data_IF_664728920566
#
_entry.id   IF_664728920566
#
_cell.length_a   1.000
_cell.length_b   1.000
_cell.length_c   1.000
_cell.angle_alpha   90.00
_cell.angle_beta   90.00
_cell.angle_gamma   90.00
#
_symmetry.space_group_name_H-M   'P 1'
#
loop_
_entity.id
_entity.type
_entity.pdbx_description
1 polymer ?
#
# COMPACT_ATOMS: atom_id res chain seq x y z
N UNK A 1 -10.70 -30.05 -10.64
CA UNK A 1 -10.31 -28.67 -10.12
C UNK A 1 -10.70 -27.68 -11.10
N UNK A 2 -11.40 -26.77 -11.53
CA UNK A 2 -11.87 -26.75 -12.99
C UNK A 2 -10.55 -25.46 -12.34
N UNK A 3 -10.15 -24.80 -13.98
CA UNK A 3 -8.43 -24.19 -14.12
C UNK A 3 -8.90 -22.50 -13.52
N UNK A 4 -7.90 -22.07 -12.56
CA UNK A 4 -7.72 -20.61 -12.45
C UNK A 4 -8.13 -20.00 -12.87
N UNK A 5 -9.01 -19.11 -13.30
CA UNK A 5 -9.18 -18.41 -14.43
C UNK A 5 -8.68 -16.93 -13.55
N UNK A 6 -7.53 -16.61 -14.03
CA UNK A 6 -7.21 -15.36 -13.55
C UNK A 6 -7.99 -13.95 -13.19
N UNK A 7 -8.89 -13.83 -14.57
CA UNK A 7 -9.74 -12.76 -15.08
C UNK A 7 -10.74 -12.62 -14.02
N UNK A 8 -11.39 -14.12 -13.79
CA UNK A 8 -13.03 -14.24 -13.28
C UNK A 8 -12.52 -14.13 -11.67
N UNK A 9 -10.92 -14.20 -11.05
CA UNK A 9 -10.91 -13.88 -9.68
C UNK A 9 -10.24 -12.45 -9.54
N UNK A 10 -9.94 -11.68 -10.80
CA UNK A 10 -9.68 -10.62 -10.54
C UNK A 10 -11.01 -9.53 -10.66
N UNK A 11 -12.02 -10.17 -11.61
CA UNK A 11 -13.23 -9.13 -11.64
C UNK A 11 -13.76 -9.01 -10.18
N UNK A 12 -13.87 -10.44 -9.86
CA UNK A 12 -14.26 -10.23 -8.30
C UNK A 12 -13.76 -9.80 -7.30
N UNK A 13 -12.41 -9.38 -7.42
CA UNK A 13 -11.74 -8.53 -6.60
C UNK A 13 -12.39 -6.98 -6.53
N UNK A 14 -12.14 -6.42 -8.21
CA UNK A 14 -12.84 -5.39 -8.59
C UNK A 14 -13.91 -5.22 -8.11
N UNK A 15 -15.02 -6.29 -7.86
CA UNK A 15 -16.48 -5.81 -7.73
C UNK A 15 -16.27 -5.65 -6.32
N UNK A 16 -15.58 -6.34 -5.69
CA UNK A 16 -15.69 -6.40 -3.96
C UNK A 16 -14.89 -5.19 -3.76
N UNK A 17 -13.94 -4.80 -4.28
CA UNK A 17 -13.19 -3.29 -3.82
C UNK A 17 -13.71 -1.98 -4.15
N UNK A 18 -14.61 -2.11 -5.20
CA UNK A 18 -15.68 -0.95 -5.59
C UNK A 18 -17.21 -1.05 -4.71
N UNK A 19 -16.73 -2.33 -4.30
CA UNK A 19 -18.77 -2.99 -3.36
C UNK A 19 -19.83 -2.60 -4.42
N UNK A 20 -19.61 -2.62 -5.96
CA UNK A 20 -20.48 -2.64 -6.88
C UNK A 20 -21.00 -1.20 -7.48
N UNK A 21 -19.88 -0.24 -6.92
CA UNK A 21 -20.27 1.35 -7.18
C UNK A 21 -19.31 1.49 -8.62
N UNK A 22 -19.53 2.17 -9.86
CA UNK A 22 -18.75 2.63 -10.75
C UNK A 22 -18.22 3.45 -10.37
N UNK A 23 -16.76 2.87 -11.18
CA UNK A 23 -15.74 3.71 -10.78
C UNK A 23 -14.98 4.83 -11.54
N UNK A 24 -16.71 5.34 -12.31
CA UNK A 24 -16.39 6.67 -12.93
C UNK A 24 -17.32 7.65 -12.32
N UNK A 25 -18.62 7.23 -12.16
CA UNK A 25 -20.02 8.34 -11.90
C UNK A 25 -20.28 7.93 -9.89
N UNK A 26 -19.41 7.06 -9.50
CA UNK A 26 -20.04 6.50 -8.44
C UNK A 26 -21.30 6.16 -7.81
N UNK A 27 -22.15 5.68 -8.97
CA UNK A 27 -23.08 4.99 -8.64
C UNK A 27 -23.22 3.92 -7.96
N UNK A 28 -24.18 3.56 -7.10
CA UNK A 28 -24.63 2.25 -6.76
C UNK A 28 -25.08 1.04 -8.11
N UNK A 29 -24.40 -0.04 -8.43
CA UNK A 29 -24.97 -0.41 -9.85
C UNK A 29 -25.25 -1.97 -9.60
N UNK A 30 -25.53 -2.47 -8.35
CA UNK A 30 -26.04 -4.09 -8.30
C UNK A 30 -25.41 -5.18 -9.38
N UNK A 31 -25.84 -5.63 -10.00
CA UNK A 31 -25.87 -6.15 -11.21
C UNK A 31 -26.00 -5.31 -12.41
N UNK A 32 -26.01 -3.84 -12.49
CA UNK A 32 -26.27 -3.89 -13.72
C UNK A 32 -24.02 -2.71 -13.81
N UNK A 33 -23.32 -3.56 -13.44
CA UNK A 33 -21.70 -3.39 -13.89
C UNK A 33 -21.05 -4.13 -14.51
N UNK A 34 -20.21 -3.59 -14.94
CA UNK A 34 -19.60 -4.59 -15.92
C UNK A 34 -17.64 -3.93 -15.98
N UNK A 35 -16.98 -5.24 -15.85
CA UNK A 35 -15.58 -4.71 -15.36
C UNK A 35 -15.05 -4.24 -17.19
N UNK A 36 -14.05 -3.34 -17.10
CA UNK A 36 -13.78 -2.80 -18.53
C UNK A 36 -12.63 -2.75 -18.52
N UNK A 37 -11.89 -3.42 -19.72
CA UNK A 37 -10.67 -3.25 -19.86
C UNK A 37 -9.81 -1.73 -20.33
N UNK A 38 -8.93 -1.24 -19.34
CA UNK A 38 -8.38 -0.01 -20.01
C UNK A 38 -8.37 0.25 -20.91
N UNK A 39 -7.15 -0.65 -21.53
CA UNK A 39 -6.47 -1.35 -22.67
C UNK A 39 -7.55 -2.76 -23.24
N UNK A 40 -7.40 -2.47 -24.03
CA UNK A 40 -8.88 -3.02 -24.75
C UNK A 40 -7.72 -4.97 -25.18
N UNK A 41 -8.14 -5.94 -25.07
CA UNK A 41 -7.97 -7.07 -25.38
C UNK A 41 -7.63 -6.85 -26.95
N UNK A 42 -8.27 -6.65 -27.95
CA UNK A 42 -7.67 -5.91 -29.65
C UNK A 42 -6.76 -5.43 -29.39
N UNK A 43 -6.11 -4.56 -28.06
CA UNK A 43 -4.92 -3.62 -28.58
C UNK A 43 -3.95 -4.12 -27.92
N UNK A 44 -3.84 -5.21 -27.77
CA UNK A 44 -2.56 -6.32 -26.93
C UNK A 44 -3.05 -5.95 -24.83
N UNK A 45 -4.34 -5.71 -24.60
CA UNK A 45 -4.48 -5.55 -23.07
C UNK A 45 -4.66 -7.06 -22.61
N UNK A 46 -4.22 -6.79 -21.14
CA UNK A 46 -4.53 -8.29 -20.76
C UNK A 46 -5.52 -7.92 -19.36
N UNK A 47 -5.76 -9.51 -18.75
CA UNK A 47 -6.62 -9.59 -17.82
C UNK A 47 -6.11 -9.28 -16.22
N UNK A 48 -5.29 -8.59 -15.75
CA UNK A 48 -4.55 -8.16 -15.15
C UNK A 48 -5.21 -6.76 -14.25
N UNK A 49 -5.31 -6.79 -12.88
CA UNK A 49 -6.59 -6.26 -11.83
C UNK A 49 -5.81 -4.87 -12.20
N UNK A 50 -4.60 -4.56 -12.77
CA UNK A 50 -4.20 -3.22 -13.22
C UNK A 50 -5.03 -2.76 -14.68
N UNK A 51 -5.37 -3.68 -15.34
CA UNK A 51 -6.02 -3.18 -16.48
C UNK A 51 -7.37 -3.19 -16.32
N UNK A 52 -8.13 -3.56 -15.59
CA UNK A 52 -9.71 -3.54 -15.19
C UNK A 52 -10.05 -2.59 -14.77
N UNK A 53 -11.16 -2.17 -14.98
CA UNK A 53 -12.01 -0.85 -14.03
C UNK A 53 -13.82 -1.28 -13.76
N UNK A 54 -14.94 -1.41 -13.38
CA UNK A 54 -15.63 -1.59 -13.06
C UNK A 54 -16.47 -0.45 -13.01
N UNK A 55 -17.32 -0.62 -14.27
CA UNK A 55 -18.21 0.54 -14.44
C UNK A 55 -19.58 0.20 -14.31
N UNK A 56 -20.89 1.35 -14.40
CA UNK A 56 -22.23 1.23 -14.53
C UNK A 56 -22.24 0.99 -16.49
N UNK A 57 -23.56 0.26 -16.74
CA UNK A 57 -23.57 0.64 -18.21
C UNK A 57 -23.59 1.46 -18.57
N UNK A 58 -24.07 2.58 -18.78
CA UNK A 58 -24.09 3.99 -18.61
C UNK A 58 -22.66 4.75 -19.07
N UNK A 59 -21.53 4.30 -17.83
CA UNK A 59 -20.26 4.99 -18.55
C UNK A 59 -19.60 4.08 -19.41
N UNK A 60 -19.93 2.34 -18.84
CA UNK A 60 -19.57 1.50 -19.97
C UNK A 60 -19.69 2.12 -21.46
N UNK A 61 -21.05 2.38 -21.87
CA UNK A 61 -20.67 2.81 -23.61
C UNK A 61 -20.33 4.02 -23.95
N UNK A 62 -20.37 5.06 -22.85
CA UNK A 62 -19.75 6.53 -23.08
C UNK A 62 -17.97 6.50 -22.99
N UNK A 63 -17.50 5.35 -22.50
CA UNK A 63 -16.01 6.04 -21.94
C UNK A 63 -14.58 5.38 -23.48
N UNK A 64 -15.69 4.85 -24.21
CA UNK A 64 -15.14 4.75 -26.16
C UNK A 64 -15.42 5.57 -26.53
N UNK A 65 -16.25 6.15 -26.62
CA UNK A 65 -17.24 7.02 -27.22
C UNK A 65 -16.71 8.46 -28.03
N UNK A 66 -15.46 8.71 -27.60
CA UNK A 66 -14.32 9.84 -28.32
C UNK A 66 -14.06 10.16 -29.72
N UNK A 67 -14.71 11.01 -30.50
CA UNK A 67 -14.99 10.86 -31.90
C UNK A 67 -14.13 12.07 -32.25
N UNK A 68 -12.72 11.75 -32.76
CA UNK A 68 -11.76 12.56 -33.38
C UNK A 68 -11.88 13.15 -34.51
N UNK A 69 -12.41 13.07 -35.20
CA UNK A 69 -13.43 13.96 -36.43
C UNK A 69 -14.78 14.59 -35.65
N UNK A 70 -14.84 14.74 -34.65
CA UNK A 70 -15.94 15.43 -34.12
C UNK A 70 -16.14 15.43 -32.66
N UNK A 71 -14.38 16.19 -31.85
CA UNK A 71 -14.59 16.26 -30.83
C UNK A 71 -15.21 17.19 -29.65
N UNK A 72 -16.57 16.28 -29.16
CA UNK A 72 -17.60 16.68 -28.54
C UNK A 72 -16.92 16.61 -26.65
N UNK A 73 -16.36 16.92 -25.87
CA UNK A 73 -15.90 17.22 -24.58
C UNK A 73 -14.27 16.77 -24.60
N UNK A 74 -13.92 15.92 -23.41
CA UNK A 74 -12.39 15.78 -23.22
C UNK A 74 -12.62 14.29 -23.24
N UNK A 75 -11.88 13.68 -23.93
CA UNK A 75 -11.11 12.01 -24.09
C UNK A 75 -10.89 11.76 -22.89
N UNK A 76 -11.17 10.75 -21.77
CA UNK A 76 -10.46 10.08 -21.01
C UNK A 76 -9.38 9.60 -21.32
N UNK A 77 -8.20 9.79 -20.42
CA UNK A 77 -6.95 9.56 -20.70
C UNK A 77 -6.86 8.08 -19.25
N UNK A 78 -5.53 7.52 -19.47
CA UNK A 78 -5.89 5.90 -19.17
C UNK A 78 -5.27 6.68 -17.69
N UNK A 79 -4.21 7.18 -17.18
CA UNK A 79 -3.93 7.44 -15.66
C UNK A 79 -4.96 8.31 -14.86
N UNK A 80 -6.10 9.26 -15.34
CA UNK A 80 -7.44 9.62 -15.16
C UNK A 80 -8.29 8.31 -14.45
N UNK A 81 -8.27 7.42 -15.61
CA UNK A 81 -9.16 6.44 -15.08
C UNK A 81 -8.58 5.45 -14.30
N UNK A 82 -7.24 5.56 -14.30
CA UNK A 82 -6.56 4.77 -13.26
C UNK A 82 -7.07 5.75 -11.70
N UNK A 83 -6.84 6.61 -11.62
CA UNK A 83 -7.10 7.24 -10.65
C UNK A 83 -7.95 7.45 -9.72
N UNK A 84 -9.33 7.64 -10.83
CA UNK A 84 -10.31 7.35 -10.30
C UNK A 84 -10.98 5.98 -9.88
N UNK A 85 -10.22 5.06 -10.58
CA UNK A 85 -10.51 3.84 -9.60
C UNK A 85 -10.12 3.69 -8.41
N UNK A 86 -8.91 3.86 -8.31
CA UNK A 86 -8.53 4.12 -6.64
C UNK A 86 -9.03 5.03 -6.26
N UNK A 87 -9.64 5.66 -6.44
CA UNK A 87 -10.42 6.90 -5.46
C UNK A 87 -11.84 5.66 -5.15
N UNK A 88 -12.17 5.22 -6.23
CA UNK A 88 -13.74 4.70 -5.98
C UNK A 88 -13.25 3.69 -5.00
N UNK A 89 -11.88 2.95 -4.94
CA UNK A 89 -11.38 1.71 -3.96
C UNK A 89 -11.07 2.12 -2.75
N UNK A 90 -10.82 3.11 -2.64
CA UNK A 90 -9.88 3.55 -1.38
C UNK A 90 -11.53 3.90 -0.58
N UNK A 91 -12.25 4.27 -0.94
CA UNK A 91 -13.59 4.87 -0.46
C UNK A 91 -14.54 3.76 0.18
N UNK A 92 -14.63 2.85 -0.59
CA UNK A 92 -15.28 1.52 -0.08
C UNK A 92 -14.51 0.54 0.49
N UNK A 93 -12.98 0.58 1.01
CA UNK A 93 -11.90 -0.09 1.64
C UNK A 93 -11.65 0.27 2.45
N UNK A 94 -11.24 1.95 2.93
CA UNK A 94 -10.80 2.35 4.17
C UNK A 94 -11.03 1.92 4.93
N UNK A 95 -12.11 1.55 5.28
CA UNK A 95 -13.21 1.72 6.72
C UNK A 95 -12.55 -0.70 6.94
N UNK A 96 -11.86 -0.93 6.36
CA UNK A 96 -11.38 -2.18 6.70
C UNK A 96 -10.21 -2.34 7.07
N UNK A 97 -9.24 -1.29 7.21
CA UNK A 97 -8.13 -1.20 7.14
C UNK A 97 -8.27 0.04 9.02
N UNK A 98 -7.29 -0.88 9.58
CA UNK A 98 -7.87 -0.32 11.03
C UNK A 98 -6.70 0.79 10.96
N UNK A 99 -6.54 1.49 12.32
CA UNK A 99 -5.56 2.56 12.52
C UNK A 99 -4.57 1.78 13.47
N UNK A 100 -3.27 2.21 13.16
CA UNK A 100 -2.47 1.56 13.63
C UNK A 100 -1.34 2.61 13.84
N UNK A 101 -0.48 2.27 14.94
CA UNK A 101 0.65 3.05 15.51
C UNK A 101 2.14 2.36 15.52
N UNK A 102 3.02 2.82 14.93
CA UNK A 102 4.44 2.07 14.36
C UNK A 102 5.43 3.13 15.09
N UNK A 103 6.39 2.66 15.76
CA UNK A 103 7.28 3.31 15.86
C UNK A 103 8.87 2.43 15.96
N UNK A 104 10.03 3.21 15.72
CA UNK A 104 11.41 3.08 16.14
C UNK A 104 11.95 3.45 17.43
N UNK A 105 12.24 2.68 18.50
CA UNK A 105 12.28 2.61 20.20
C UNK A 105 13.49 2.50 20.25
N UNK A 106 14.58 2.59 21.04
CA UNK A 106 15.62 1.97 21.73
C UNK A 106 15.26 1.59 23.20
N UNK A 107 14.29 1.46 23.43
CA UNK A 107 13.64 0.98 25.06
C UNK A 107 14.41 -0.31 25.57
N UNK A 108 15.06 -0.25 26.11
CA UNK A 108 15.70 -1.43 26.76
C UNK A 108 16.66 -2.26 26.05
N UNK A 109 17.07 -1.77 25.03
CA UNK A 109 18.09 -2.09 24.25
C UNK A 109 19.56 -1.38 23.47
N UNK A 110 20.90 -2.18 23.73
CA UNK A 110 21.99 -1.59 23.64
C UNK A 110 22.51 -1.47 22.53
N UNK A 111 22.51 -0.42 21.55
CA UNK A 111 22.68 0.17 20.06
C UNK A 111 23.71 -1.01 20.00
N UNK A 112 23.83 -1.54 18.77
CA UNK A 112 23.24 -1.18 17.41
C UNK A 112 21.97 -2.02 17.56
N UNK A 113 21.47 -2.39 18.33
CA UNK A 113 20.14 -3.22 18.32
C UNK A 113 18.86 -2.18 18.85
N UNK A 114 17.95 -2.25 18.20
CA UNK A 114 16.78 -1.50 17.26
C UNK A 114 15.66 -2.02 17.72
N UNK A 115 14.75 -1.42 18.79
CA UNK A 115 13.62 -2.08 18.79
C UNK A 115 12.63 -1.60 17.63
N UNK A 116 11.78 -1.85 17.11
CA UNK A 116 10.60 -1.74 16.32
C UNK A 116 9.18 -2.24 17.26
N UNK A 117 8.52 -1.24 17.27
CA UNK A 117 7.02 -1.44 17.72
C UNK A 117 6.09 -1.26 16.23
N UNK A 118 4.70 -2.26 16.57
CA UNK A 118 3.70 -1.51 16.11
C UNK A 118 2.31 -2.33 16.65
N UNK A 119 1.20 -1.52 16.84
CA UNK A 119 -0.05 -1.87 17.42
C UNK A 119 -1.40 -1.27 16.20
N UNK A 120 -2.06 -2.60 16.62
CA UNK A 120 -3.54 -1.90 16.22
C UNK A 120 -4.60 -1.52 17.47
N UNK A 121 -4.87 0.07 17.24
CA UNK A 121 -5.18 0.51 17.94
C UNK A 121 -6.83 0.22 18.10
N UNK A 122 -7.69 -0.57 16.88
CA UNK A 122 -9.07 -0.94 16.82
C UNK A 122 -9.05 -2.03 17.84
N UNK A 123 -10.75 -2.32 17.45
CA UNK A 123 -11.48 -4.01 18.17
C UNK A 123 -12.04 -4.44 16.71
N UNK A 124 -11.53 -4.03 15.73
CA UNK A 124 -12.15 -4.06 14.34
C UNK A 124 -11.30 -5.30 13.34
N UNK A 125 -11.39 -5.89 12.47
CA UNK A 125 -11.13 -7.22 11.42
C UNK A 125 -9.36 -7.13 11.97
N UNK A 126 -9.04 -8.05 12.40
CA UNK A 126 -7.64 -8.56 12.00
C UNK A 126 -7.27 -7.96 10.33
N UNK A 127 -6.13 -7.64 10.37
CA UNK A 127 -5.10 -7.31 9.16
C UNK A 127 -4.26 -8.26 8.96
N UNK A 128 -3.73 -7.80 7.45
CA UNK A 128 -2.62 -8.90 6.99
C UNK A 128 -1.56 -7.12 7.10
N UNK A 129 -0.67 -7.25 7.29
CA UNK A 129 1.05 -6.67 7.52
C UNK A 129 1.81 -6.58 6.60
N UNK A 130 2.30 -5.97 6.15
CA UNK A 130 3.99 -5.64 5.22
C UNK A 130 5.01 -4.62 5.83
N UNK A 131 6.09 -4.94 6.65
CA UNK A 131 6.48 -3.65 7.07
C UNK A 131 8.24 -3.87 6.20
N UNK A 132 8.28 -2.92 5.65
CA UNK A 132 9.81 -2.79 5.00
C UNK A 132 10.42 -1.20 5.53
N UNK A 133 11.49 -1.88 6.23
CA UNK A 133 12.54 -0.47 7.19
C UNK A 133 13.48 -0.73 6.53
N UNK A 134 13.98 0.39 6.11
CA UNK A 134 15.39 0.89 5.18
C UNK A 134 16.27 2.13 6.04
N UNK A 135 17.71 1.42 6.30
CA UNK A 135 18.43 2.09 6.89
C UNK A 135 19.45 2.83 5.90
N UNK A 136 19.52 4.16 6.46
CA UNK A 136 20.61 5.26 6.11
C UNK A 136 21.58 5.59 6.22
N UNK A 137 22.99 5.62 6.56
CA UNK A 137 23.97 6.04 7.26
C UNK A 137 24.49 7.65 6.10
N UNK A 138 24.54 8.33 6.67
CA UNK A 138 24.98 9.57 5.48
C UNK A 138 24.52 9.64 4.27
N UNK A 139 23.18 9.38 4.42
CA UNK A 139 22.51 9.48 2.86
C UNK A 139 22.55 8.19 1.76
N UNK A 140 23.67 7.20 2.40
CA UNK A 140 23.35 6.15 1.49
C UNK A 140 22.63 4.89 2.29
N UNK A 141 22.15 4.00 1.83
CA UNK A 141 21.00 2.89 2.16
C UNK A 141 22.26 1.84 2.31
N UNK A 142 22.42 1.55 3.63
CA UNK A 142 23.30 0.21 4.71
C UNK A 142 22.00 -0.83 4.56
N UNK A 143 22.43 -2.08 4.91
CA UNK A 143 21.98 -3.52 4.91
C UNK A 143 22.08 -3.70 6.19
N UNK A 144 20.93 -4.61 7.19
CA UNK A 144 21.33 -5.47 8.30
C UNK A 144 22.02 -6.23 7.87
N UNK A 145 22.73 -7.07 9.23
CA UNK A 145 23.61 -8.10 9.28
C UNK A 145 22.87 -9.43 8.89
N UNK A 146 21.40 -9.16 9.62
CA UNK A 146 20.72 -11.10 9.23
C UNK A 146 19.20 -10.09 9.23
N UNK A 147 18.61 -9.44 8.12
CA UNK A 147 17.62 -8.72 7.95
C UNK A 147 16.00 -9.70 8.24
N UNK A 148 15.81 -9.84 9.23
CA UNK A 148 14.62 -10.50 9.63
C UNK A 148 13.79 -10.55 8.35
N UNK A 149 13.08 -11.43 7.69
CA UNK A 149 12.26 -11.36 6.61
C UNK A 149 10.77 -10.15 6.62
N UNK A 150 10.67 -10.45 7.68
CA UNK A 150 9.38 -9.26 8.08
C UNK A 150 9.33 -8.16 8.21
N UNK A 151 10.97 -7.38 8.07
CA UNK A 151 10.92 -6.12 7.98
C UNK A 151 11.93 -5.62 6.67
N UNK A 152 12.24 -6.32 6.22
CA UNK A 152 12.50 -6.14 4.15
C UNK A 152 11.19 -6.30 3.57
N UNK A 153 9.97 -6.45 3.97
CA UNK A 153 8.87 -6.56 2.91
C UNK A 153 8.78 -8.15 2.32
N UNK A 154 9.49 -9.07 2.54
CA UNK A 154 9.34 -10.10 2.13
C UNK A 154 8.42 -11.10 2.38
N UNK A 155 7.56 -10.93 3.56
CA UNK A 155 6.83 -11.22 4.85
C UNK A 155 5.67 -10.73 4.86
N UNK A 156 4.68 -11.51 4.74
CA UNK A 156 3.38 -10.53 4.93
C UNK A 156 2.95 -11.48 6.41
N UNK A 157 2.57 -10.61 7.43
CA UNK A 157 2.29 -11.27 8.69
C UNK A 157 1.05 -10.65 9.60
N UNK A 158 0.41 -11.39 10.47
CA UNK A 158 -0.98 -10.82 11.08
C UNK A 158 -0.50 -10.18 11.94
N UNK A 159 -1.50 -8.99 11.85
CA UNK A 159 -1.73 -7.87 13.34
C UNK A 159 -3.32 -8.00 13.67
N UNK A 160 -3.42 -8.61 14.84
CA UNK A 160 -4.85 -8.49 15.49
C UNK A 160 -5.04 -7.56 16.16
N UNK A 161 -6.61 -7.83 16.72
CA UNK A 161 -7.15 -6.45 16.93
C UNK A 161 -6.48 -6.18 18.55
N UNK A 162 -6.05 -4.61 18.53
CA UNK A 162 -5.74 -4.83 20.41
C UNK A 162 -4.12 -5.41 20.29
N UNK A 163 -3.84 -5.93 20.02
CA UNK A 163 -2.33 -6.40 19.64
C UNK A 163 -0.99 -5.37 19.28
N UNK A 164 -0.18 -5.22 20.18
CA UNK A 164 1.21 -4.77 20.47
C UNK A 164 2.25 -5.60 19.66
N UNK A 165 2.85 -5.39 18.69
CA UNK A 165 4.24 -6.95 18.36
C UNK A 165 5.25 -5.48 18.63
N UNK A 166 6.45 -6.85 19.56
CA UNK A 166 7.40 -5.73 20.15
C UNK A 166 8.44 -6.31 19.13
N UNK A 167 9.08 -5.64 18.43
CA UNK A 167 10.28 -6.36 17.37
C UNK A 167 11.41 -6.02 17.48
N UNK A 168 12.58 -6.51 16.72
CA UNK A 168 13.32 -5.58 16.88
C UNK A 168 14.59 -6.03 15.73
N UNK A 169 15.73 -5.13 15.36
CA UNK A 169 16.56 -5.36 14.30
C UNK A 169 18.22 -5.34 14.60
N UNK A 170 19.13 -5.81 14.51
CA UNK A 170 20.66 -5.45 14.40
C UNK A 170 20.99 -4.76 12.81
N UNK A 171 21.82 -3.46 13.26
CA UNK A 171 22.61 -2.83 12.63
C UNK A 171 24.41 -3.29 12.48
N UNK A 172 24.72 -3.21 11.41
CA UNK A 172 26.06 -3.59 11.08
C UNK A 172 26.85 -2.51 12.15
N UNK A 173 28.16 -3.53 12.81
CA UNK A 173 28.80 -2.39 13.79
C UNK A 173 29.46 -1.32 13.30
N UNK A 174 29.32 -0.98 11.89
CA UNK A 174 29.65 0.01 11.08
C UNK A 174 29.18 1.44 11.76
N UNK A 175 27.85 1.32 12.14
CA UNK A 175 26.68 2.59 12.32
C UNK A 175 27.58 3.11 14.07
N UNK A 176 28.07 2.20 14.72
CA UNK A 176 29.06 2.55 15.55
C UNK A 176 30.01 3.41 15.46
N UNK A 177 30.63 3.16 14.68
CA UNK A 177 31.96 4.00 14.23
C UNK A 177 32.33 5.30 13.85
N UNK A 178 31.02 5.52 12.73
CA UNK A 178 30.41 6.30 11.87
C UNK A 178 29.92 7.28 13.10
N UNK A 179 30.28 9.10 12.64
CA UNK A 179 29.64 10.11 12.84
C UNK A 179 28.16 10.41 11.96
N UNK A 180 28.73 10.34 11.47
CA UNK A 180 27.09 10.27 10.26
C UNK A 180 26.02 10.23 10.74
N UNK A 181 25.11 11.11 10.14
CA UNK A 181 23.62 11.14 10.04
C UNK A 181 23.32 9.32 10.53
N UNK A 182 22.88 8.65 10.77
CA UNK A 182 21.95 7.77 11.23
C UNK A 182 20.16 8.17 10.77
N UNK A 183 19.20 7.20 9.97
CA UNK A 183 18.19 7.47 9.55
C UNK A 183 17.41 6.12 8.94
N UNK A 184 16.48 6.57 9.59
CA UNK A 184 15.63 4.91 9.50
C UNK A 184 14.24 5.19 8.92
N UNK A 185 13.89 4.68 7.52
CA UNK A 185 12.36 4.66 7.53
C UNK A 185 11.87 3.76 7.21
N UNK A 186 10.81 3.71 7.59
CA UNK A 186 9.86 2.82 7.97
C UNK A 186 8.46 2.95 7.03
N UNK A 187 7.98 1.87 6.34
CA UNK A 187 6.59 2.00 5.54
C UNK A 187 5.59 0.60 6.11
N UNK A 188 4.35 1.18 6.50
CA UNK A 188 3.14 -0.11 6.87
C UNK A 188 2.74 -0.72 5.57
N UNK A 189 2.47 -1.57 4.92
CA UNK A 189 1.30 -2.00 3.88
C UNK A 189 0.40 -2.64 4.91
N UNK A 190 -0.90 -1.90 4.93
CA UNK A 190 -2.18 -3.07 5.29
C UNK A 190 -2.72 -3.79 3.70
N UNK A 191 -3.02 -5.12 4.02
CA UNK A 191 -3.80 -5.97 3.42
C UNK A 191 -5.10 -6.33 3.88
N UNK A 192 -6.52 -5.70 3.33
CA UNK A 192 -7.83 -5.61 4.24
C UNK A 192 -7.94 -7.34 3.81
N UNK A 193 -9.26 -7.97 4.71
CA UNK A 193 -10.15 -8.84 4.16
C UNK A 193 -10.18 -9.40 2.70
N UNK A 194 -10.31 -8.26 1.75
CA UNK A 194 -10.69 -8.44 0.16
C UNK A 194 -9.35 -8.62 -0.45
N UNK A 195 -8.13 -8.48 0.23
CA UNK A 195 -6.89 -8.74 -0.27
C UNK A 195 -6.59 -7.92 -0.88
N UNK A 196 -6.96 -6.23 -0.80
CA UNK A 196 -6.53 -4.89 -1.56
C UNK A 196 -5.59 -4.15 -0.47
N UNK A 197 -3.77 -3.72 -1.26
CA UNK A 197 -3.13 -3.02 -0.56
C UNK A 197 -3.89 -1.90 0.04
N UNK A 198 -3.02 -1.88 1.26
CA UNK A 198 -3.51 0.18 1.60
C UNK A 198 -2.13 0.33 1.93
N UNK A 199 -1.67 1.70 1.26
CA UNK A 199 -0.08 1.90 1.33
C UNK A 199 -0.39 3.63 2.50
N UNK A 200 0.45 3.26 3.68
CA UNK A 200 0.73 4.50 4.43
C UNK A 200 1.94 5.20 3.88
N UNK A 201 2.18 6.44 4.55
CA UNK A 201 3.48 7.01 3.89
C UNK A 201 4.28 6.88 5.04
N UNK A 202 5.90 6.70 3.85
CA UNK A 202 6.58 6.39 5.66
C UNK A 202 7.06 7.16 6.72
N UNK A 203 7.30 6.65 7.23
CA UNK A 203 7.82 7.90 8.20
C UNK A 203 9.51 7.45 8.68
N UNK A 204 10.28 8.37 8.93
CA UNK A 204 11.43 9.15 9.24
C UNK A 204 12.07 8.83 10.56
N UNK A 205 12.93 8.13 11.16
CA UNK A 205 13.25 8.30 12.04
C UNK A 205 15.05 8.76 12.45
N UNK A 206 15.39 9.33 12.79
CA UNK A 206 16.48 9.96 13.23
C UNK A 206 17.49 9.73 14.72
N UNK A 207 18.65 8.60 14.56
CA UNK A 207 19.46 8.48 16.00
C UNK A 207 19.83 9.99 16.03
N UNK A 208 19.80 10.14 17.55
CA UNK A 208 20.75 11.60 18.39
C UNK A 208 21.95 10.46 19.06
N UNK A 209 23.47 10.87 18.54
CA UNK A 209 24.26 10.11 18.87
C UNK A 209 24.44 10.07 20.42
N UNK A 210 24.47 11.47 20.90
CA UNK A 210 25.03 12.03 22.11
C UNK A 210 24.40 11.27 22.96
N UNK A 211 22.69 11.78 22.96
CA UNK A 211 21.71 11.08 23.77
C UNK A 211 21.35 9.84 23.90
N UNK A 212 21.41 8.94 22.92
CA UNK A 212 21.43 8.16 22.19
C UNK A 212 20.12 7.51 21.98
N UNK A 213 18.97 8.78 21.69
CA UNK A 213 18.18 8.03 21.01
C UNK A 213 17.75 8.45 19.87
N UNK A 214 16.34 7.75 19.54
CA UNK A 214 15.56 7.80 17.90
C UNK A 214 14.55 8.87 18.34
N UNK A 215 14.59 9.88 17.36
CA UNK A 215 13.11 10.83 17.45
C UNK A 215 12.62 10.80 15.88
N UNK A 216 10.88 10.78 16.03
CA UNK A 216 10.41 10.70 14.27
C UNK A 216 11.39 12.65 13.78
N UNK A 217 11.52 12.39 12.82
CA UNK A 217 11.60 13.42 11.84
C UNK A 217 10.58 13.39 10.80
N UNK A 218 9.77 14.65 10.05
CA UNK A 218 9.19 14.80 8.69
C UNK A 218 10.06 14.75 7.44
N UNK A 219 9.64 13.94 7.03
CA UNK A 219 10.05 13.40 5.35
C UNK A 219 9.73 13.95 4.79
N UNK A 220 10.14 14.06 3.67
CA UNK A 220 9.90 15.30 2.55
C UNK A 220 9.12 14.23 1.91
N UNK A 221 8.06 14.74 1.03
CA UNK A 221 7.15 14.02 0.35
C UNK A 221 8.10 13.15 -1.12
N UNK A 222 8.07 12.27 -1.49
CA UNK A 222 9.01 11.74 -2.48
C UNK A 222 8.08 12.32 -3.98
N UNK A 223 8.67 13.06 -4.45
CA UNK A 223 8.43 13.67 -5.72
C UNK A 223 8.40 12.63 -6.39
#
# INVERSE_FOLDING_TARGET
MPENNSYEQNKIKCLLWCSRHCCLCDRQCDIDINVHHLIQKSKGGNDDIENLMPLCLNCHSKINSYNKDHPIGNKYNIEELKTRREQIYEKYTHHLVPPIDYKIDGKGRIFPDIGFTIQHLSDWHPVHVRTVIRVYLGGKEIKFDDPSKLYIGEEVWILNPRRIILGHFRLSDEVIESSDRLKIMVWAELIDEYGRLHKYLPEGYVFERIKKYWFLEPHEAIK
#
